data_IF_426907004825
#
_entry.id   IF_426907004825
#
_cell.length_a   1.000
_cell.length_b   1.000
_cell.length_c   1.000
_cell.angle_alpha   90.00
_cell.angle_beta   90.00
_cell.angle_gamma   90.00
#
_symmetry.space_group_name_H-M   'P 1'
#
loop_
_entity.id
_entity.type
_entity.pdbx_description
1 polymer ?
#
# COMPACT_ATOMS: atom_id res chain seq x y z
N UNK A 1 -36.61 10.86 -3.93
CA UNK A 1 -35.56 9.76 -3.72
C UNK A 1 -35.42 9.07 -4.80
N UNK A 2 -36.33 8.36 -5.39
CA UNK A 2 -35.72 7.12 -6.59
C UNK A 2 -34.90 7.66 -7.83
N UNK A 3 -35.04 8.65 -8.04
CA UNK A 3 -33.91 9.32 -8.88
C UNK A 3 -32.57 8.80 -8.42
N UNK A 4 -32.24 9.40 -7.31
CA UNK A 4 -30.81 9.50 -6.48
C UNK A 4 -30.32 7.84 -6.16
N UNK A 5 -31.27 7.09 -5.85
CA UNK A 5 -31.52 5.50 -5.76
C UNK A 5 -31.05 4.87 -7.11
N UNK A 6 -31.60 5.42 -8.13
CA UNK A 6 -31.08 4.76 -9.44
C UNK A 6 -29.61 5.16 -10.11
N UNK A 7 -29.05 6.38 -9.62
CA UNK A 7 -27.93 6.76 -10.12
C UNK A 7 -27.02 6.24 -8.85
N UNK A 8 -27.92 5.40 -8.07
CA UNK A 8 -26.23 5.43 -6.96
C UNK A 8 -26.55 3.86 -7.29
N UNK A 9 -27.25 3.12 -7.83
CA UNK A 9 -27.27 1.74 -8.62
C UNK A 9 -26.47 1.67 -9.78
N UNK A 10 -26.66 2.59 -10.83
CA UNK A 10 -25.79 2.71 -11.99
C UNK A 10 -24.58 2.83 -11.49
N UNK A 11 -23.61 3.73 -9.84
CA UNK A 11 -22.56 4.07 -9.99
C UNK A 11 -21.89 2.55 -8.97
N UNK A 12 -22.81 2.12 -8.42
CA UNK A 12 -22.54 0.30 -8.36
C UNK A 12 -22.53 -0.47 -9.35
N UNK A 13 -23.19 -0.23 -10.25
CA UNK A 13 -22.72 -1.78 -11.55
C UNK A 13 -21.46 -0.58 -12.45
N UNK A 14 -21.12 0.46 -12.10
CA UNK A 14 -19.64 0.51 -12.73
C UNK A 14 -19.05 0.49 -11.66
N UNK A 15 -18.80 -0.10 -10.19
CA UNK A 15 -17.53 -0.38 -9.35
C UNK A 15 -17.51 0.81 -8.75
N UNK A 16 -18.49 2.53 -9.02
CA UNK A 16 -17.91 3.55 -8.57
C UNK A 16 -18.50 3.76 -7.57
N UNK A 17 -18.72 2.38 -6.32
CA UNK A 17 -18.81 3.10 -5.03
C UNK A 17 -18.81 4.03 -3.80
N UNK A 18 -17.50 4.90 -4.33
CA UNK A 18 -17.53 6.28 -3.75
C UNK A 18 -18.65 7.03 -4.06
N UNK A 19 -18.98 7.41 -5.03
CA UNK A 19 -19.90 7.84 -6.35
C UNK A 19 -20.92 7.73 -5.67
N UNK A 20 -21.59 6.09 -5.02
CA UNK A 20 -23.00 6.00 -5.19
C UNK A 20 -23.52 5.89 -3.33
N UNK A 21 -22.44 6.62 -2.46
CA UNK A 21 -22.57 6.55 -1.01
C UNK A 21 -23.56 7.86 -0.30
N UNK A 22 -23.12 9.31 -1.32
CA UNK A 22 -23.89 9.96 -1.00
C UNK A 22 -25.28 10.31 -1.48
N UNK A 23 -25.70 9.55 -2.77
CA UNK A 23 -26.76 9.26 -3.09
C UNK A 23 -27.87 8.17 -2.11
N UNK A 24 -26.90 7.15 -1.87
CA UNK A 24 -27.51 6.10 -1.36
C UNK A 24 -27.88 6.82 0.22
N UNK A 25 -26.93 8.17 0.89
CA UNK A 25 -27.17 8.63 2.00
C UNK A 25 -28.34 9.94 1.50
N UNK A 26 -28.33 10.31 0.35
CA UNK A 26 -29.71 11.20 0.26
C UNK A 26 -30.82 10.55 0.40
N UNK A 27 -30.92 9.11 -0.25
CA UNK A 27 -32.36 8.58 -0.47
C UNK A 27 -32.60 8.28 1.07
N UNK A 28 -31.75 8.16 2.10
CA UNK A 28 -32.01 7.41 3.51
C UNK A 28 -32.75 8.78 4.52
N UNK A 29 -32.31 9.66 3.86
CA UNK A 29 -32.57 11.21 4.57
C UNK A 29 -34.08 11.41 3.97
N UNK A 30 -34.28 11.17 3.01
CA UNK A 30 -35.49 11.54 2.25
C UNK A 30 -36.85 10.72 2.21
N UNK A 31 -36.32 9.10 2.24
CA UNK A 31 -36.79 8.06 2.69
C UNK A 31 -36.02 7.61 3.80
N UNK A 32 -36.49 7.20 5.12
CA UNK A 32 -35.55 6.46 5.99
C UNK A 32 -36.54 4.98 6.27
N UNK A 33 -37.47 4.78 5.47
CA UNK A 33 -37.77 3.30 5.57
C UNK A 33 -37.41 2.53 4.23
N UNK A 34 -37.09 3.08 3.35
CA UNK A 34 -36.14 2.59 2.22
C UNK A 34 -34.72 1.70 2.50
N UNK A 35 -35.73 0.25 2.53
CA UNK A 35 -34.64 -1.02 2.82
C UNK A 35 -33.48 -1.08 2.40
N UNK A 36 -33.99 -0.77 0.49
CA UNK A 36 -32.87 -1.22 -0.21
C UNK A 36 -31.64 -0.35 -0.22
N UNK A 37 -32.01 1.10 -0.14
CA UNK A 37 -30.41 2.15 0.24
C UNK A 37 -30.07 1.88 1.12
N UNK A 38 -30.65 1.21 2.61
CA UNK A 38 -29.92 0.70 3.99
C UNK A 38 -29.01 -0.36 3.66
N UNK A 39 -29.43 -1.71 2.85
CA UNK A 39 -28.69 -2.46 2.61
C UNK A 39 -27.56 -2.15 2.09
N UNK A 40 -27.24 -1.32 0.57
CA UNK A 40 -26.67 -1.27 -0.29
C UNK A 40 -25.52 -0.22 0.34
N UNK A 41 -25.90 0.65 1.36
CA UNK A 41 -24.87 1.76 2.20
C UNK A 41 -24.51 0.93 3.34
N UNK A 42 -24.99 -0.03 3.67
CA UNK A 42 -24.45 -0.63 5.02
C UNK A 42 -23.14 -1.62 4.05
N UNK A 43 -23.61 -2.15 3.08
CA UNK A 43 -22.74 -3.10 2.86
C UNK A 43 -21.39 -2.47 2.22
N UNK A 44 -21.77 -0.90 1.46
CA UNK A 44 -20.50 -0.02 0.95
C UNK A 44 -19.93 0.25 2.47
N UNK A 45 -20.54 0.52 3.55
CA UNK A 45 -19.70 1.63 4.43
C UNK A 45 -18.76 0.20 5.19
N UNK A 46 -19.84 -0.94 5.45
CA UNK A 46 -18.78 -2.13 5.40
C UNK A 46 -17.77 -2.99 5.00
N UNK A 47 -17.27 -2.61 3.83
CA UNK A 47 -16.04 -2.41 2.77
C UNK A 47 -14.95 -1.44 2.71
N UNK A 48 -15.90 -0.10 3.67
CA UNK A 48 -15.17 0.52 3.70
C UNK A 48 -14.55 0.67 5.50
N UNK A 49 -14.83 -0.30 5.88
CA UNK A 49 -14.53 -0.19 7.41
C UNK A 49 -14.83 0.13 8.54
N UNK A 50 -16.37 1.31 7.74
CA UNK A 50 -17.10 1.73 9.01
C UNK A 50 -18.32 1.12 9.56
N UNK A 51 -17.36 0.56 10.14
CA UNK A 51 -18.62 -0.55 10.83
C UNK A 51 -19.91 -0.12 11.98
N UNK A 52 -19.63 1.04 12.46
CA UNK A 52 -20.56 1.41 13.69
C UNK A 52 -21.96 1.44 12.72
N UNK A 53 -21.39 2.97 11.51
CA UNK A 53 -22.56 3.19 10.68
C UNK A 53 -22.93 2.19 9.63
N UNK A 54 -22.48 0.92 8.87
CA UNK A 54 -22.96 -0.67 8.58
C UNK A 54 -24.24 -1.09 9.65
N UNK A 55 -23.76 -1.16 10.58
CA UNK A 55 -24.40 -1.96 11.65
C UNK A 55 -25.88 -1.23 12.05
N UNK A 56 -25.82 0.24 12.21
CA UNK A 56 -26.61 1.07 12.47
C UNK A 56 -27.87 0.87 10.93
N UNK A 57 -27.19 0.63 9.72
CA UNK A 57 -28.03 0.56 8.42
C UNK A 57 -28.64 -1.02 8.43
N UNK A 58 -27.94 -2.15 9.00
CA UNK A 58 -28.36 -3.36 9.16
C UNK A 58 -29.57 -3.77 10.34
N UNK A 59 -29.24 -3.42 11.64
CA UNK A 59 -30.17 -2.56 12.46
C UNK A 59 -31.82 -2.17 11.93
N UNK A 60 -31.30 -1.22 11.37
CA UNK A 60 -32.67 -0.41 11.22
C UNK A 60 -33.42 -1.05 9.86
N UNK A 61 -32.69 -2.07 9.07
CA UNK A 61 -33.67 -3.12 7.88
C UNK A 61 -34.06 -4.09 8.68
N UNK A 62 -33.32 -4.93 9.97
CA UNK A 62 -34.03 -5.87 10.81
C UNK A 62 -34.90 -5.40 11.57
N UNK A 63 -35.36 -4.17 11.86
CA UNK A 63 -36.21 -3.47 12.62
C UNK A 63 -37.61 -3.14 12.14
N UNK A 64 -37.35 -3.28 10.43
CA UNK A 64 -38.45 -2.88 9.38
C UNK A 64 -38.79 -4.47 9.17
N UNK A 65 -38.12 -5.36 8.95
CA UNK A 65 -37.88 -6.63 8.30
C UNK A 65 -37.24 -7.49 9.03
N UNK A 66 -38.00 -7.95 10.17
CA UNK A 66 -37.05 -9.02 11.01
C UNK A 66 -37.12 -10.40 10.15
N UNK A 67 -37.37 -10.53 9.15
CA UNK A 67 -37.29 -12.13 8.36
C UNK A 67 -36.24 -11.67 7.15
N UNK A 68 -35.56 -10.48 7.38
CA UNK A 68 -34.20 -10.20 6.11
C UNK A 68 -32.88 -10.79 6.68
N UNK A 69 -33.08 -12.23 6.14
CA UNK A 69 -32.35 -12.97 6.34
C UNK A 69 -30.41 -12.55 5.87
N UNK A 70 -30.28 -11.61 4.84
CA UNK A 70 -29.29 -11.17 4.07
C UNK A 70 -28.99 -9.72 5.28
N UNK A 71 -29.80 -8.89 5.87
CA UNK A 71 -29.35 -7.99 6.75
C UNK A 71 -29.19 -8.92 8.46
N UNK A 72 -29.46 -9.97 8.27
CA UNK A 72 -29.49 -10.48 9.68
C UNK A 72 -27.58 -10.98 9.76
N UNK A 73 -27.47 -11.50 8.27
CA UNK A 73 -26.14 -11.99 8.35
C UNK A 73 -24.69 -11.27 7.76
N UNK A 74 -25.20 -10.03 7.19
CA UNK A 74 -24.18 -9.25 7.61
C UNK A 74 -23.94 -8.42 8.62
N UNK A 75 -25.48 -8.24 9.68
CA UNK A 75 -25.34 -7.35 10.93
C UNK A 75 -24.11 -8.49 11.84
N UNK A 76 -24.53 -9.81 11.97
CA UNK A 76 -23.85 -10.64 12.53
C UNK A 76 -22.48 -10.76 12.40
N UNK A 77 -21.98 -10.55 11.02
CA UNK A 77 -20.57 -10.10 10.27
C UNK A 77 -20.36 -9.35 10.85
N UNK A 78 -21.14 -7.74 10.73
CA UNK A 78 -20.29 -6.41 11.04
C UNK A 78 -20.05 -6.82 12.32
N UNK A 79 -20.92 -7.34 13.41
CA UNK A 79 -20.37 -7.44 15.15
C UNK A 79 -19.20 -8.09 15.22
N UNK A 80 -18.57 -9.26 14.66
CA UNK A 80 -17.63 -10.01 14.71
C UNK A 80 -16.76 -8.88 14.13
N UNK A 81 -16.86 -8.29 13.27
CA UNK A 81 -15.27 -7.61 12.57
C UNK A 81 -15.37 -6.15 13.51
N UNK A 82 -16.36 -5.43 13.92
CA UNK A 82 -16.16 -4.59 15.37
C UNK A 82 -15.04 -5.05 16.29
N UNK A 83 -15.46 -6.70 17.11
CA UNK A 83 -15.23 -7.32 18.08
C UNK A 83 -13.50 -7.58 17.87
N UNK A 84 -13.38 -8.02 16.50
CA UNK A 84 -11.59 -8.52 15.98
C UNK A 84 -11.07 -6.78 15.54
N UNK A 85 -11.53 -5.59 15.43
CA UNK A 85 -10.99 -4.49 15.23
C UNK A 85 -11.07 -3.94 16.62
N UNK A 86 -11.42 -3.76 17.61
CA UNK A 86 -11.29 -3.62 18.89
C UNK A 86 -10.27 -4.36 19.49
N UNK A 87 -9.93 -5.69 19.14
CA UNK A 87 -8.77 -6.80 19.70
C UNK A 87 -7.78 -6.52 18.81
N UNK A 88 -7.30 -5.71 17.88
CA UNK A 88 -6.63 -5.13 16.60
C UNK A 88 -5.57 -4.01 17.30
N UNK A 89 -6.72 -3.07 17.46
CA UNK A 89 -6.61 -1.97 18.64
C UNK A 89 -5.86 -2.37 19.85
N UNK A 90 -6.63 -3.58 20.76
CA UNK A 90 -5.60 -3.75 21.83
C UNK A 90 -3.82 -4.21 21.88
N UNK A 91 -4.08 -5.24 20.85
CA UNK A 91 -2.83 -5.59 20.17
C UNK A 91 -1.52 -4.76 19.80
N UNK A 92 -2.35 -3.96 19.11
CA UNK A 92 -1.52 -2.93 18.82
C UNK A 92 -1.30 -1.80 19.54
N UNK A 93 -1.53 -1.61 20.90
CA UNK A 93 -1.53 -0.75 22.05
C UNK A 93 -0.16 -1.52 22.39
N UNK A 94 -0.74 -2.97 22.97
CA UNK A 94 0.45 -3.80 23.49
C UNK A 94 2.05 -3.64 22.79
N UNK A 95 1.89 -3.41 21.79
CA UNK A 95 3.20 -3.66 20.82
C UNK A 95 2.92 -5.34 20.17
N UNK A 96 1.94 -6.23 20.33
CA UNK A 96 1.61 -7.48 20.04
C UNK A 96 1.48 -6.88 18.41
N UNK A 97 2.68 -6.59 17.31
CA UNK A 97 2.19 -6.52 16.08
C UNK A 97 1.62 -8.06 15.38
N UNK A 98 2.57 -8.92 15.42
CA UNK A 98 1.98 -10.19 15.13
C UNK A 98 0.34 -10.65 14.92
N UNK A 99 0.05 -10.30 16.40
CA UNK A 99 -1.74 -10.77 16.85
C UNK A 99 -2.35 -9.60 15.46
N UNK A 100 -2.32 -8.40 15.76
CA UNK A 100 -2.30 -7.36 15.01
C UNK A 100 -2.70 -7.28 13.24
N UNK A 101 -1.65 -8.07 13.14
CA UNK A 101 -1.48 -8.42 11.50
C UNK A 101 -2.30 -9.57 11.12
N UNK A 102 -2.52 -10.94 12.43
CA UNK A 102 -3.00 -11.56 11.81
C UNK A 102 -4.95 -11.55 11.80
N UNK A 103 -5.18 -10.30 12.89
CA UNK A 103 -6.77 -10.33 13.13
C UNK A 103 -7.09 -9.05 11.70
N UNK A 104 -6.16 -8.26 11.57
CA UNK A 104 -6.57 -7.21 10.32
C UNK A 104 -6.35 -7.82 9.39
N UNK A 105 -5.69 -9.15 8.61
CA UNK A 105 -5.67 -9.94 7.37
C UNK A 105 -7.16 -10.27 7.56
N UNK A 106 -7.45 -11.09 8.36
CA UNK A 106 -8.85 -11.44 8.39
C UNK A 106 -9.60 -10.20 8.04
N UNK A 107 -9.99 -8.93 8.77
CA UNK A 107 -10.37 -8.34 8.47
C UNK A 107 -11.07 -7.48 7.18
N UNK A 108 -9.56 -7.95 6.53
CA UNK A 108 -9.51 -6.80 5.24
C UNK A 108 -9.98 -7.59 3.74
N UNK A 109 -10.07 -8.83 4.23
CA UNK A 109 -10.92 -10.06 3.22
C UNK A 109 -12.36 -9.47 2.89
N UNK A 110 -12.56 -9.01 3.87
CA UNK A 110 -14.51 -8.64 4.06
C UNK A 110 -14.64 -7.07 3.63
N UNK A 111 -13.18 -6.09 4.09
CA UNK A 111 -13.02 -5.10 4.10
C UNK A 111 -11.90 -3.97 3.25
N UNK A 112 -12.33 -4.33 1.58
CA UNK A 112 -11.22 -4.21 1.22
C UNK A 112 -10.84 -2.72 0.54
N UNK A 113 -11.87 -2.09 1.00
CA UNK A 113 -11.58 -0.73 1.07
C UNK A 113 -10.97 0.33 2.35
N UNK A 114 -11.32 -0.48 3.61
CA UNK A 114 -10.74 0.15 4.69
C UNK A 114 -9.22 0.59 4.84
N UNK A 115 -9.35 2.09 4.96
CA UNK A 115 -7.89 2.60 4.26
C UNK A 115 -7.04 2.62 5.43
N UNK A 116 -8.01 3.04 7.06
CA UNK A 116 -7.23 3.23 8.39
C UNK A 116 -6.75 1.94 9.03
N UNK A 117 -7.73 0.58 8.35
CA UNK A 117 -7.13 -0.79 9.15
C UNK A 117 -6.04 -1.45 8.14
N UNK A 118 -5.35 -0.30 6.81
CA UNK A 118 -4.82 -1.63 5.94
C UNK A 118 -3.43 -0.46 6.71
N UNK A 119 -3.89 0.86 7.10
CA UNK A 119 -2.54 1.73 7.36
C UNK A 119 -2.22 0.91 8.71
N UNK A 120 -3.17 0.47 9.69
CA UNK A 120 -3.05 -0.21 10.87
C UNK A 120 -1.80 -1.22 10.76
N UNK A 121 -2.47 -2.12 9.87
CA UNK A 121 -1.60 -2.95 9.56
C UNK A 121 -0.08 -3.10 8.85
N UNK A 122 0.05 -1.83 7.68
CA UNK A 122 1.02 -1.20 7.27
C UNK A 122 2.03 -1.19 8.17
N UNK A 123 1.71 0.08 9.13
CA UNK A 123 2.36 -0.10 10.44
C UNK A 123 3.39 -1.05 11.31
N UNK A 124 2.10 -1.68 11.56
CA UNK A 124 2.35 -3.49 12.25
C UNK A 124 3.29 -3.87 11.42
N UNK A 125 3.27 -3.98 10.45
CA UNK A 125 4.09 -4.89 9.28
C UNK A 125 6.08 -3.84 9.17
N UNK A 126 6.04 -2.30 9.26
CA UNK A 126 7.11 -1.96 9.28
C UNK A 126 7.49 -1.63 10.74
N UNK A 127 6.88 -2.05 11.91
CA UNK A 127 7.42 -2.56 13.67
C UNK A 127 7.77 -4.02 13.43
N UNK A 128 7.13 -4.76 12.68
CA UNK A 128 7.22 -6.28 12.49
C UNK A 128 8.59 -6.32 11.75
N UNK A 129 8.88 -5.38 10.92
CA UNK A 129 10.30 -5.51 9.94
C UNK A 129 9.48 -6.39 8.39
N UNK A 130 8.69 -6.49 8.49
CA UNK A 130 7.71 -7.11 6.76
C UNK A 130 7.78 -5.64 5.74
N UNK A 131 8.60 -5.01 5.50
CA UNK A 131 8.63 -4.09 4.74
C UNK A 131 7.97 -4.16 3.41
N UNK A 132 8.09 -5.05 2.98
CA UNK A 132 6.95 -5.43 1.50
C UNK A 132 5.69 -6.03 1.44
N UNK A 133 5.48 -6.06 2.70
CA UNK A 133 3.79 -6.36 2.73
C UNK A 133 3.30 -4.93 3.46
N UNK A 134 4.28 -4.21 4.53
CA UNK A 134 3.66 -2.41 4.66
C UNK A 134 3.67 -1.84 3.51
N UNK A 135 4.14 -2.31 2.14
CA UNK A 135 4.44 -1.27 1.06
C UNK A 135 3.03 -1.38 -0.29
N UNK A 136 2.42 -3.06 -0.23
CA UNK A 136 1.50 -3.42 -0.44
C UNK A 136 0.60 -2.27 -0.02
N UNK A 137 0.27 -2.69 1.00
CA UNK A 137 -0.98 -2.28 1.65
C UNK A 137 -1.29 -0.39 1.51
N UNK A 138 0.27 0.17 1.61
CA UNK A 138 0.30 1.64 1.70
C UNK A 138 -0.11 1.87 -0.26
N UNK A 139 0.41 1.00 -0.82
CA UNK A 139 -0.21 1.07 -2.47
C UNK A 139 -1.36 0.80 -2.44
N UNK A 140 -2.33 -0.28 -1.86
CA UNK A 140 -3.60 -0.38 -2.09
C UNK A 140 -4.09 0.95 -1.12
N UNK A 141 -3.99 1.69 -0.41
CA UNK A 141 -4.52 2.89 0.17
C UNK A 141 -3.75 4.18 -0.31
N UNK A 142 -3.18 4.39 -0.83
CA UNK A 142 -2.52 5.62 -1.78
C UNK A 142 -3.59 5.54 -2.74
N UNK A 143 -3.99 4.89 -3.74
CA UNK A 143 -4.84 5.05 -4.76
C UNK A 143 -6.52 4.99 -3.98
N UNK A 144 -7.02 4.78 -2.90
CA UNK A 144 -7.79 5.47 -2.54
C UNK A 144 -8.01 6.47 -2.04
N UNK A 145 -6.97 7.53 -1.50
CA UNK A 145 -7.31 8.79 -1.32
C UNK A 145 -6.76 9.76 -2.60
N UNK A 146 -7.82 11.22 -2.72
CA UNK A 146 -7.55 12.03 -3.76
C UNK A 146 -6.27 12.37 -3.21
N UNK A 147 -5.42 12.90 -3.89
CA UNK A 147 -3.97 14.16 -3.95
C UNK A 147 -3.41 13.50 -2.89
N UNK A 148 -2.96 12.39 -2.83
CA UNK A 148 -1.80 11.76 -1.67
C UNK A 148 -0.63 11.29 -1.80
N UNK A 149 -0.23 12.89 -2.22
CA UNK A 149 1.14 13.28 -2.18
C UNK A 149 2.40 12.85 -1.38
N UNK A 150 1.78 12.84 -0.02
CA UNK A 150 2.73 11.75 0.87
C UNK A 150 2.86 10.81 1.25
N UNK A 151 1.59 9.54 0.97
CA UNK A 151 1.98 7.87 1.03
C UNK A 151 2.39 7.89 -0.45
N UNK A 152 2.79 8.66 -2.08
CA UNK A 152 3.85 8.04 -2.72
C UNK A 152 5.17 8.46 -2.06
N UNK A 153 5.25 9.81 -1.79
CA UNK A 153 6.64 9.78 -0.58
C UNK A 153 7.21 8.73 -0.02
N UNK A 154 6.06 8.20 0.99
CA UNK A 154 6.43 7.22 2.24
C UNK A 154 7.08 6.16 1.14
N UNK A 155 6.15 5.58 0.17
CA UNK A 155 6.35 4.74 -0.40
C UNK A 155 7.27 4.01 -1.04
N UNK A 156 7.68 5.21 -1.83
CA UNK A 156 8.87 5.66 -2.26
C UNK A 156 10.23 5.55 -1.21
N UNK A 157 10.48 6.10 -0.12
CA UNK A 157 11.53 5.98 0.50
C UNK A 157 11.39 4.69 0.88
N UNK A 158 10.51 3.92 1.22
CA UNK A 158 10.72 2.65 1.76
C UNK A 158 10.95 1.61 0.80
N UNK A 159 10.75 1.59 -0.48
CA UNK A 159 10.97 0.36 -1.51
C UNK A 159 12.62 1.95 -1.87
N UNK A 160 12.91 2.63 -1.25
CA UNK A 160 14.13 3.32 -1.75
C UNK A 160 15.24 2.41 -0.75
N UNK A 161 14.68 2.56 0.86
CA UNK A 161 15.63 1.64 2.11
C UNK A 161 15.97 0.07 1.99
N UNK A 162 14.65 -0.10 1.45
CA UNK A 162 14.67 -1.57 1.05
C UNK A 162 15.69 -1.81 -0.87
N UNK A 163 16.32 -0.96 -1.13
CA UNK A 163 17.41 -1.24 -2.01
C UNK A 163 16.63 -1.21 -3.39
N UNK A 164 15.10 -0.68 -3.54
CA UNK A 164 14.24 -0.98 -5.01
C UNK A 164 14.14 0.16 -5.25
N UNK A 165 14.98 0.66 -6.23
CA UNK A 165 15.24 1.73 -6.71
C UNK A 165 14.49 2.36 -7.94
N UNK A 166 13.93 1.38 -8.63
CA UNK A 166 13.06 1.29 -9.76
C UNK A 166 11.66 1.43 -9.60
N UNK A 167 11.61 1.07 -8.07
CA UNK A 167 10.07 0.83 -8.05
C UNK A 167 9.90 2.12 -6.70
N UNK A 168 11.07 2.59 -6.46
CA UNK A 168 11.19 3.85 -5.61
C UNK A 168 11.01 4.93 -6.90
N UNK A 169 11.83 5.00 -7.61
CA UNK A 169 11.44 6.27 -8.80
C UNK A 169 10.02 6.12 -9.56
N UNK A 170 9.53 4.99 -9.47
CA UNK A 170 7.87 4.86 -10.03
C UNK A 170 7.27 5.62 -9.02
N UNK A 171 7.18 5.34 -8.33
CA UNK A 171 6.30 6.13 -7.07
C UNK A 171 6.73 7.82 -6.78
N UNK A 172 8.00 7.84 -6.87
CA UNK A 172 8.04 9.50 -6.48
C UNK A 172 7.72 10.11 -7.52
N UNK A 173 7.82 9.43 -8.99
CA UNK A 173 6.72 10.17 -9.87
C UNK A 173 6.30 10.23 -10.20
N UNK A 174 4.94 9.53 -9.55
CA UNK A 174 3.45 9.30 -9.29
C UNK A 174 3.29 10.54 -8.29
N UNK A 175 4.45 11.27 -6.86
CA UNK A 175 4.03 11.87 -6.09
C UNK A 175 4.56 13.53 -6.94
N UNK A 176 5.23 13.45 -7.84
CA UNK A 176 5.82 14.59 -8.43
C UNK A 176 4.69 15.06 -9.86
N UNK A 177 3.95 14.18 -10.17
CA UNK A 177 2.41 14.21 -10.88
C UNK A 177 1.02 14.88 -10.29
N UNK A 178 1.26 14.49 -9.07
CA UNK A 178 0.08 14.88 -7.95
C UNK A 178 0.33 16.30 -7.64
N UNK A 179 1.41 16.67 -7.77
CA UNK A 179 2.50 18.13 -7.14
C UNK A 179 3.96 17.75 -7.83
N UNK A 180 4.07 19.04 -8.51
CA UNK A 180 5.49 19.56 -9.33
C UNK A 180 6.22 19.50 -8.58
N UNK A 181 5.55 21.17 -7.62
CA UNK A 181 6.59 21.78 -6.80
C UNK A 181 6.42 20.96 -5.48
N UNK A 182 6.54 19.95 -5.18
CA UNK A 182 6.56 19.85 -3.61
C UNK A 182 7.74 19.24 -3.38
N UNK A 183 8.62 19.80 -2.54
CA UNK A 183 10.12 20.03 -2.65
C UNK A 183 10.34 18.72 -2.05
N UNK A 184 10.01 18.01 -1.04
CA UNK A 184 10.11 16.78 -0.56
C UNK A 184 10.34 15.66 -1.34
N UNK A 185 9.42 15.68 -2.71
CA UNK A 185 9.50 14.68 -3.68
C UNK A 185 10.57 15.20 -4.57
N UNK A 186 10.28 16.10 -4.87
CA UNK A 186 11.89 16.48 -5.57
C UNK A 186 13.14 16.45 -4.87
N UNK A 187 13.47 16.35 -3.95
CA UNK A 187 14.28 15.90 -3.63
C UNK A 187 14.68 14.70 -3.03
N UNK A 188 13.86 13.73 -2.99
CA UNK A 188 14.08 12.53 -2.68
C UNK A 188 14.35 12.03 -4.58
N UNK A 189 13.25 12.43 -5.61
CA UNK A 189 13.29 11.67 -6.53
C UNK A 189 15.09 12.21 -7.13
N UNK A 190 15.72 13.30 -7.20
CA UNK A 190 16.79 13.07 -7.59
C UNK A 190 17.91 12.32 -6.90
N UNK A 191 17.64 12.21 -5.87
CA UNK A 191 18.02 11.16 -5.51
C UNK A 191 18.26 9.47 -5.95
N UNK A 192 17.09 9.34 -5.80
CA UNK A 192 16.37 7.71 -6.61
C UNK A 192 17.08 7.70 -7.80
N UNK A 193 17.03 9.00 -8.85
CA UNK A 193 16.70 8.81 -10.38
C UNK A 193 18.45 8.86 -10.77
N UNK A 194 19.46 9.44 -9.55
CA UNK A 194 21.06 9.18 -10.06
C UNK A 194 21.06 7.81 -9.87
N UNK A 195 20.79 6.88 -8.73
CA UNK A 195 20.70 5.72 -8.32
C UNK A 195 20.70 4.52 -9.05
N UNK A 196 18.95 4.92 -9.74
CA UNK A 196 18.25 4.03 -10.46
C UNK A 196 19.04 3.79 -12.10
N UNK A 197 19.60 5.05 -12.38
CA UNK A 197 19.94 5.02 -13.43
C UNK A 197 21.25 4.26 -13.55
N UNK A 198 22.15 4.81 -12.22
CA UNK A 198 23.74 3.58 -12.46
C UNK A 198 22.98 1.95 -12.60
N UNK A 199 22.18 1.88 -11.80
CA UNK A 199 21.38 0.40 -11.35
C UNK A 199 21.18 -0.32 -12.65
N UNK A 200 20.53 0.52 -13.89
CA UNK A 200 20.21 -0.03 -14.92
C UNK A 200 21.59 0.25 -15.84
N UNK A 201 22.44 1.30 -15.88
CA UNK A 201 23.33 1.12 -16.49
C UNK A 201 24.61 -0.47 -16.27
N UNK A 202 24.62 -0.80 -14.85
CA UNK A 202 25.22 -1.99 -14.68
C UNK A 202 24.26 -3.37 -15.49
N UNK A 203 22.70 -3.17 -15.44
CA UNK A 203 22.13 -4.36 -16.44
C UNK A 203 22.40 -4.40 -17.70
N UNK A 204 22.60 -3.27 -17.85
CA UNK A 204 22.84 -3.17 -19.41
C UNK A 204 24.28 -3.58 -19.90
N UNK A 205 24.73 -3.02 -19.07
CA UNK A 205 26.69 -3.66 -19.08
C UNK A 205 26.75 -4.89 -19.01
N UNK A 206 26.01 -5.70 -17.86
CA UNK A 206 25.91 -7.56 -17.95
C UNK A 206 25.35 -7.82 -19.36
N UNK A 207 24.16 -7.22 -19.26
CA UNK A 207 23.65 -8.18 -20.91
C UNK A 207 24.36 -7.92 -22.32
N UNK A 208 25.07 -6.72 -22.19
CA UNK A 208 26.32 -6.94 -23.29
C UNK A 208 27.33 -7.18 -22.91
N UNK A 209 27.74 -8.37 -22.18
CA UNK A 209 29.02 -8.52 -21.48
C UNK A 209 29.89 -7.34 -21.27
N UNK A 210 29.79 -5.82 -21.11
CA UNK A 210 30.45 -5.00 -20.59
C UNK A 210 30.81 -4.69 -19.76
N UNK A 211 32.29 -5.99 -19.15
CA UNK A 211 32.31 -5.72 -17.84
C UNK A 211 33.36 -4.58 -16.93
N UNK A 212 34.01 -3.88 -18.29
CA UNK A 212 34.52 -2.51 -17.62
C UNK A 212 33.42 -1.84 -17.22
N UNK A 213 32.33 -1.69 -17.76
CA UNK A 213 31.50 -0.57 -17.71
C UNK A 213 30.73 -1.43 -16.05
N UNK A 214 30.34 -2.24 -16.17
CA UNK A 214 29.94 -2.65 -15.27
C UNK A 214 30.25 -2.42 -13.72
N UNK A 215 31.85 -2.89 -13.51
CA UNK A 215 32.80 -2.73 -12.69
C UNK A 215 32.92 -0.94 -12.35
N UNK A 216 33.24 -0.09 -13.16
CA UNK A 216 32.69 1.28 -13.68
C UNK A 216 31.27 1.84 -12.51
N UNK A 217 30.50 1.33 -13.19
CA UNK A 217 29.06 1.74 -12.81
C UNK A 217 28.79 1.00 -10.89
N UNK A 218 29.32 0.34 -10.52
CA UNK A 218 28.87 -0.58 -9.56
C UNK A 218 29.75 0.10 -8.16
N UNK A 219 30.94 0.60 -8.70
CA UNK A 219 31.96 1.30 -8.10
C UNK A 219 31.07 3.21 -7.56
N UNK A 220 30.40 3.02 -8.56
CA UNK A 220 29.67 4.63 -8.21
C UNK A 220 28.47 4.66 -7.54
N UNK A 221 27.92 3.42 -7.58
CA UNK A 221 27.08 3.33 -6.97
C UNK A 221 27.22 3.07 -5.24
N UNK A 222 28.05 2.01 -4.78
CA UNK A 222 29.11 2.04 -3.57
C UNK A 222 29.12 3.52 -3.14
N UNK A 223 30.28 4.51 -4.06
CA UNK A 223 30.53 5.93 -3.59
C UNK A 223 29.02 6.77 -3.25
N UNK A 224 27.84 6.65 -4.61
CA UNK A 224 26.93 7.29 -4.08
C UNK A 224 25.73 6.82 -2.39
N UNK A 225 25.96 5.17 -1.77
CA UNK A 225 25.13 4.33 -1.38
C UNK A 225 26.28 4.68 0.14
N UNK A 226 27.39 5.22 0.19
CA UNK A 226 28.07 4.98 1.59
C UNK A 226 27.88 6.45 2.29
N UNK A 227 27.38 7.72 1.44
CA UNK A 227 27.38 8.81 1.89
C UNK A 227 25.84 8.56 2.74
N UNK A 228 24.85 7.88 2.10
CA UNK A 228 24.02 7.53 2.07
C UNK A 228 23.40 6.37 3.02
N UNK A 229 24.10 5.70 4.06
CA UNK A 229 24.42 4.88 4.88
C UNK A 229 23.39 3.55 4.66
N UNK A 230 22.88 3.40 3.00
CA UNK A 230 22.09 2.81 2.54
C UNK A 230 22.51 0.76 2.21
N UNK A 231 22.03 0.37 3.32
CA UNK A 231 22.64 -0.67 3.62
C UNK A 231 22.47 -1.62 2.31
N UNK A 232 21.46 -1.60 1.85
CA UNK A 232 21.10 -2.58 1.03
C UNK A 232 21.08 -2.27 -0.53
N UNK A 233 21.46 -1.24 -0.36
CA UNK A 233 22.67 -0.62 -1.96
C UNK A 233 23.63 -0.46 -2.07
N UNK A 234 24.77 -0.87 -1.15
CA UNK A 234 25.76 -1.58 -0.44
C UNK A 234 26.02 -3.10 -0.89
N UNK A 235 25.15 -3.66 -0.32
CA UNK A 235 25.31 -4.93 -0.67
C UNK A 235 24.79 -4.93 -2.56
N UNK A 236 23.54 -4.81 -3.02
CA UNK A 236 23.16 -4.57 -4.31
C UNK A 236 24.55 -4.20 -5.24
N UNK A 237 25.44 -3.25 -4.93
CA UNK A 237 27.13 -2.93 -5.72
C UNK A 237 27.83 -4.05 -5.41
N UNK A 238 27.72 -4.70 -4.46
CA UNK A 238 28.79 -5.41 -4.34
C UNK A 238 28.70 -7.06 -4.76
N UNK A 239 26.98 -7.11 -4.85
CA UNK A 239 26.84 -8.31 -5.34
C UNK A 239 26.73 -8.08 -6.86
N UNK A 240 26.75 -6.85 -7.45
CA UNK A 240 27.05 -6.62 -9.06
C UNK A 240 28.30 -6.43 -9.20
N UNK A 241 29.37 -6.25 -8.74
CA UNK A 241 30.86 -6.27 -8.42
C UNK A 241 31.68 -7.62 -8.17
N UNK A 242 30.58 -8.56 -7.37
CA UNK A 242 31.36 -9.93 -7.81
C UNK A 242 30.53 -10.35 -9.01
N UNK A 243 29.54 -10.19 -9.51
CA UNK A 243 29.20 -11.19 -10.73
C UNK A 243 29.55 -10.25 -11.85
N UNK A 244 30.51 -9.08 -11.97
CA UNK A 244 31.38 -8.56 -13.37
C UNK A 244 32.61 -9.11 -13.39
N UNK A 245 33.44 -8.96 -11.83
CA UNK A 245 34.60 -9.99 -11.72
C UNK A 245 34.89 -11.24 -12.19
N UNK A 246 33.69 -11.62 -12.23
CA UNK A 246 33.49 -13.24 -12.09
C UNK A 246 33.59 -13.57 -13.58
N UNK A 247 32.73 -13.18 -14.29
CA UNK A 247 32.29 -12.81 -15.64
C UNK A 247 33.26 -12.71 -16.05
N UNK A 248 33.91 -11.05 -15.61
CA UNK A 248 35.40 -10.27 -16.77
C UNK A 248 36.21 -11.39 -16.47
N UNK A 249 36.59 -12.13 -15.83
CA UNK A 249 38.07 -12.88 -15.37
C UNK A 249 38.97 -11.90 -14.93
N UNK A 250 38.88 -11.35 -13.86
CA UNK A 250 39.38 -10.38 -12.99
C UNK A 250 40.07 -11.52 -12.21
N UNK A 251 41.69 -10.88 -11.16
CA UNK A 251 42.31 -11.96 -10.34
C UNK A 251 41.03 -12.33 -9.30
N UNK A 252 41.36 -13.93 -9.44
CA UNK A 252 40.38 -14.41 -8.65
C UNK A 252 40.62 -14.07 -6.85
N UNK A 253 41.96 -13.73 -6.46
CA UNK A 253 41.76 -13.33 -4.52
C UNK A 253 40.93 -11.87 -5.11
N UNK A 254 41.34 -10.90 -5.85
CA UNK A 254 40.32 -9.57 -5.20
C UNK A 254 38.78 -9.91 -5.74
N UNK A 255 38.64 -11.00 -6.80
CA UNK A 255 37.46 -11.42 -6.80
C UNK A 255 36.62 -11.96 -5.28
N UNK A 256 37.32 -12.93 -4.96
CA UNK A 256 37.01 -13.63 -3.91
C UNK A 256 36.67 -12.66 -2.87
N UNK A 257 37.66 -11.26 -2.32
CA UNK A 257 37.87 -10.65 -1.45
C UNK A 257 36.02 -9.40 -1.39
N UNK A 258 36.08 -9.34 -2.86
CA UNK A 258 34.88 -8.25 -3.02
C UNK A 258 33.74 -8.97 -3.14
N UNK A 259 33.16 -10.53 -2.84
CA UNK A 259 32.36 -11.35 -3.11
C UNK A 259 32.01 -11.88 -1.72
N UNK A 260 33.42 -11.88 -0.75
CA UNK A 260 32.77 -11.79 0.89
C UNK A 260 32.48 -10.82 1.63
N UNK A 261 32.47 -9.42 1.02
CA UNK A 261 31.89 -8.36 1.79
C UNK A 261 30.45 -8.42 1.78
#
# INVERSE_FOLDING_TARGET
>A
YVAYFRRAAVYLGMGKSKAALPDLSKVIELKPDFIAARMQRGNLLLKQGDFDEAKTDFENVLTSDASNSEARNQFDLTQKLIQSAQEADDSYKNADYTKTIELLSTIVENCPWAIKLRELRADSYLKSGDFPKAVNDLKATAKLIPDNTQAFLKISQLLYSMGEADDSLTNIRECLKLDADHKECHAHYTKVKKLAKQLESIRDAISQSNWNECLNKANQVLKLSSDLSSHAFIYRAHSSLCTCMSRGKSPAKETIDTCTE
#
